data_IF_873922776603
#
_entry.id   IF_873922776603
#
_cell.length_a   1.000
_cell.length_b   1.000
_cell.length_c   1.000
_cell.angle_alpha   90.00
_cell.angle_beta   90.00
_cell.angle_gamma   90.00
#
_symmetry.space_group_name_H-M   'P 1'
#
loop_
_entity.id
_entity.type
_entity.pdbx_description
1 polymer ?
#
# COMPACT_ATOMS: atom_id res chain seq x y z
N UNK A 1 33.71 34.46 43.71
CA UNK A 1 32.88 33.98 42.36
C UNK A 1 33.70 33.42 41.32
N UNK A 2 34.87 33.95 40.47
CA UNK A 2 35.68 34.23 39.54
C UNK A 2 36.56 33.19 39.89
N UNK A 3 37.37 33.11 40.96
CA UNK A 3 37.88 32.11 41.28
C UNK A 3 37.63 30.43 41.23
N UNK A 4 36.69 30.27 41.54
CA UNK A 4 35.72 29.26 41.51
C UNK A 4 35.59 28.57 40.29
N UNK A 5 34.75 29.38 39.27
CA UNK A 5 34.65 28.60 38.56
C UNK A 5 36.25 28.59 37.51
N UNK A 6 36.99 29.12 37.77
CA UNK A 6 38.68 28.59 37.12
C UNK A 6 38.93 27.10 37.51
N UNK A 7 38.64 26.56 39.16
CA UNK A 7 38.45 25.67 39.61
C UNK A 7 37.92 24.25 38.81
N UNK A 8 36.75 24.90 38.44
CA UNK A 8 35.65 24.22 38.16
C UNK A 8 36.17 23.49 36.49
N UNK A 9 36.64 24.53 36.21
CA UNK A 9 36.88 24.75 34.48
C UNK A 9 38.17 24.14 34.12
N UNK A 10 39.26 24.00 35.32
CA UNK A 10 40.09 23.09 35.72
C UNK A 10 40.07 21.56 35.57
N UNK A 11 39.38 21.82 36.72
CA UNK A 11 38.43 20.17 36.51
C UNK A 11 38.00 19.63 35.35
N UNK A 12 37.47 20.35 35.36
CA UNK A 12 36.16 19.62 33.38
C UNK A 12 37.77 19.89 32.34
N UNK A 13 38.48 20.23 32.48
CA UNK A 13 39.90 19.83 31.48
C UNK A 13 40.70 18.67 31.97
N UNK A 14 40.90 18.58 33.29
CA UNK A 14 41.81 17.46 33.67
C UNK A 14 40.71 15.97 33.78
N UNK A 15 39.31 16.44 33.85
CA UNK A 15 38.63 14.98 33.39
C UNK A 15 37.96 14.98 31.83
N UNK A 16 39.01 15.56 30.95
CA UNK A 16 38.47 15.54 29.34
C UNK A 16 39.33 15.02 28.65
N UNK A 17 40.65 14.55 28.94
CA UNK A 17 41.61 14.25 28.50
C UNK A 17 42.09 12.49 28.83
N UNK A 18 41.24 12.30 29.51
CA UNK A 18 41.77 10.75 29.98
C UNK A 18 40.85 9.87 29.20
N UNK A 19 40.15 10.87 28.07
CA UNK A 19 39.03 9.75 27.05
C UNK A 19 40.11 9.31 25.75
N UNK A 20 41.15 9.75 24.98
CA UNK A 20 41.73 9.31 24.15
C UNK A 20 42.56 7.76 24.84
N UNK A 21 42.28 7.08 23.83
CA UNK A 21 43.37 5.53 24.42
C UNK A 21 44.61 6.18 23.47
N UNK A 22 46.17 6.11 23.90
CA UNK A 22 46.88 6.32 23.41
C UNK A 22 47.24 4.82 22.96
N UNK A 23 46.72 4.20 22.26
CA UNK A 23 46.32 2.81 21.70
C UNK A 23 46.49 3.21 19.66
N UNK A 24 47.48 3.95 18.99
CA UNK A 24 47.37 3.37 17.34
C UNK A 24 46.38 2.56 16.77
N UNK A 25 46.03 1.54 17.33
CA UNK A 25 45.11 0.65 16.55
C UNK A 25 43.63 0.99 16.84
N UNK A 26 43.25 2.00 17.86
CA UNK A 26 42.06 2.50 17.93
C UNK A 26 41.64 3.38 16.81
N UNK A 27 42.52 3.79 16.80
CA UNK A 27 42.88 5.26 15.24
C UNK A 27 42.25 4.00 13.96
N UNK A 28 42.73 2.44 13.95
CA UNK A 28 42.67 1.79 12.61
C UNK A 28 41.72 0.68 12.71
N UNK A 29 40.97 0.38 13.94
CA UNK A 29 40.10 -0.40 14.07
C UNK A 29 38.53 0.22 13.98
N UNK A 30 37.73 -0.45 13.15
CA UNK A 30 36.25 -0.25 13.19
C UNK A 30 35.46 0.13 14.41
N UNK A 31 35.24 0.94 14.58
CA UNK A 31 34.07 1.47 15.86
C UNK A 31 33.28 -0.18 16.04
N UNK A 32 33.19 -0.32 17.62
CA UNK A 32 32.33 -1.23 18.14
C UNK A 32 30.84 -0.15 18.42
N UNK A 33 30.02 -0.40 17.56
CA UNK A 33 28.78 0.41 18.51
C UNK A 33 27.94 -0.46 19.42
N UNK A 34 27.70 0.98 20.00
CA UNK A 34 27.03 0.37 21.46
C UNK A 34 25.66 -0.09 21.40
N UNK A 35 24.75 -0.72 22.47
CA UNK A 35 23.15 -1.03 22.28
C UNK A 35 22.43 0.57 21.71
N UNK A 36 22.93 1.38 22.50
CA UNK A 36 22.11 3.38 21.88
C UNK A 36 22.64 3.74 20.51
N UNK A 37 23.65 3.08 20.11
CA UNK A 37 24.33 3.65 19.04
C UNK A 37 23.82 2.90 17.70
N UNK A 38 23.54 4.19 16.87
CA UNK A 38 22.52 3.78 15.38
C UNK A 38 23.87 3.51 14.46
N UNK A 39 24.59 2.22 13.63
CA UNK A 39 25.56 2.46 13.22
C UNK A 39 24.90 2.97 11.29
N UNK A 40 25.90 3.74 11.13
CA UNK A 40 26.31 4.31 9.83
C UNK A 40 26.21 3.60 8.91
N UNK A 41 24.76 3.88 7.80
CA UNK A 41 24.36 2.99 6.70
C UNK A 41 25.83 3.64 5.58
N UNK A 42 26.37 2.88 5.21
CA UNK A 42 27.10 2.54 4.03
C UNK A 42 26.31 2.33 2.66
N UNK A 43 26.48 3.31 1.82
CA UNK A 43 26.12 3.48 0.47
C UNK A 43 26.53 3.13 -0.40
N UNK A 44 25.41 1.53 -0.94
CA UNK A 44 25.40 0.38 -1.59
C UNK A 44 24.68 -0.05 -2.28
N UNK A 45 24.56 0.79 -3.93
CA UNK A 45 23.21 0.81 -4.55
C UNK A 45 22.79 -1.01 -5.16
N UNK A 46 24.17 -1.89 -5.05
CA UNK A 46 24.05 -2.87 -5.14
C UNK A 46 23.17 -3.85 -4.18
N UNK A 47 23.18 -3.06 -2.74
CA UNK A 47 22.70 -3.88 -1.87
C UNK A 47 21.15 -3.75 -1.46
N UNK A 48 20.48 -2.28 -2.74
CA UNK A 48 19.42 -1.56 -2.45
C UNK A 48 18.25 -2.29 -3.56
N UNK A 49 17.07 -3.02 -3.05
CA UNK A 49 16.20 -3.84 -3.43
C UNK A 49 15.15 -2.67 -3.78
N UNK A 50 14.67 -2.05 -5.01
CA UNK A 50 13.55 -0.96 -4.97
C UNK A 50 11.87 -1.54 -5.03
N UNK A 51 10.72 -1.27 -4.54
CA UNK A 51 9.91 -1.69 -4.54
C UNK A 51 8.69 -0.44 -4.71
N UNK A 52 7.74 -0.59 -5.62
CA UNK A 52 6.46 0.11 -5.47
C UNK A 52 5.30 -0.58 -5.45
N UNK A 53 4.68 0.05 -4.54
CA UNK A 53 2.92 -0.18 -3.73
C UNK A 53 2.35 0.70 -4.19
N UNK A 54 1.12 0.42 -4.26
CA UNK A 54 0.00 1.16 -4.52
C UNK A 54 -1.49 0.79 -3.90
N UNK A 55 -1.55 1.66 -2.59
CA UNK A 55 -3.22 1.28 -2.01
C UNK A 55 -3.87 1.93 -2.32
N UNK A 56 -5.05 1.27 -2.66
CA UNK A 56 -6.12 2.02 -3.07
C UNK A 56 -7.65 1.94 -2.06
N UNK A 57 -7.59 3.26 -1.71
CA UNK A 57 -8.99 3.89 -0.68
C UNK A 57 -10.08 3.01 -1.16
N UNK A 58 -10.96 2.48 -0.10
CA UNK A 58 -12.21 1.82 -0.58
C UNK A 58 -11.65 0.43 -0.36
N UNK A 59 -10.27 0.20 -0.99
CA UNK A 59 -10.29 -1.45 -0.52
C UNK A 59 -8.13 -1.97 -0.49
N UNK A 60 -8.09 -0.79 0.98
CA UNK A 60 -7.14 -1.12 1.33
C UNK A 60 -6.18 -2.46 1.89
N UNK A 61 -5.83 -3.65 0.95
CA UNK A 61 -5.31 -4.88 0.70
C UNK A 61 -3.82 -4.75 1.67
N UNK A 62 -3.64 -5.37 2.33
CA UNK A 62 -2.20 -5.66 2.43
C UNK A 62 -1.58 -6.02 1.58
N UNK A 63 -0.43 -5.51 1.44
CA UNK A 63 0.55 -5.70 0.50
C UNK A 63 1.96 -6.50 0.91
N UNK A 64 2.23 -7.60 0.13
CA UNK A 64 3.72 -8.21 0.64
C UNK A 64 5.07 -8.15 -0.47
N UNK A 65 6.31 -8.63 -0.11
CA UNK A 65 6.91 -8.41 -0.03
C UNK A 65 7.74 -9.98 -0.23
N UNK A 66 7.84 -10.77 -1.10
CA UNK A 66 8.30 -12.02 -1.04
C UNK A 66 9.96 -11.94 -1.07
N UNK A 67 10.83 -12.45 0.29
CA UNK A 67 11.90 -12.02 -0.09
C UNK A 67 12.90 -13.63 -0.86
N UNK A 68 12.18 -14.21 -1.29
CA UNK A 68 13.00 -15.58 -2.21
C UNK A 68 13.18 -14.97 -3.34
N UNK A 69 11.86 -13.96 -4.10
CA UNK A 69 12.28 -13.25 -5.06
C UNK A 69 13.21 -12.29 -5.31
N UNK A 70 13.82 -12.33 -4.14
CA UNK A 70 15.42 -11.64 -4.20
C UNK A 70 16.01 -12.30 -3.47
N UNK A 71 16.44 -13.58 -3.75
CA UNK A 71 16.82 -14.39 -3.03
C UNK A 71 18.63 -14.63 -3.32
N UNK A 72 18.71 -13.99 -5.41
CA UNK A 72 20.30 -14.05 -5.40
C UNK A 72 21.10 -12.82 -4.83
N UNK A 73 20.20 -11.49 -4.67
CA UNK A 73 20.64 -10.29 -3.85
C UNK A 73 21.35 -10.50 -2.29
N UNK A 74 19.58 -11.25 -1.92
CA UNK A 74 20.20 -11.87 -0.64
C UNK A 74 21.85 -12.79 -0.50
N UNK A 75 21.81 -13.68 -0.98
CA UNK A 75 22.92 -14.45 -1.06
C UNK A 75 24.09 -13.81 -1.50
N UNK A 76 23.81 -13.17 -2.42
CA UNK A 76 25.13 -12.46 -2.58
C UNK A 76 25.74 -11.01 -1.60
N UNK A 77 24.81 -10.26 -0.60
CA UNK A 77 25.17 -9.23 -0.12
C UNK A 77 25.24 -9.84 1.48
N UNK A 78 24.60 -10.82 1.26
CA UNK A 78 24.56 -11.27 3.45
C UNK A 78 25.65 -12.66 3.16
N UNK A 79 26.10 -13.23 1.86
CA UNK A 79 26.66 -14.58 2.09
C UNK A 79 25.25 -15.64 2.12
N UNK A 80 24.39 -15.46 2.97
CA UNK A 80 23.55 -16.75 3.49
C UNK A 80 22.01 -16.76 2.26
N UNK A 81 21.65 -17.75 2.64
CA UNK A 81 19.90 -17.73 1.63
C UNK A 81 19.38 -17.39 2.31
N UNK A 82 18.11 -16.89 2.05
CA UNK A 82 16.83 -16.80 2.52
C UNK A 82 16.71 -17.39 4.19
N UNK A 83 16.95 -19.03 4.09
CA UNK A 83 16.71 -19.60 5.03
C UNK A 83 17.99 -19.49 6.17
N UNK A 84 18.75 -19.32 5.78
CA UNK A 84 20.00 -19.03 7.20
C UNK A 84 19.70 -17.28 7.35
N UNK A 85 19.26 -16.20 6.95
CA UNK A 85 19.10 -15.24 7.00
C UNK A 85 18.10 -15.74 8.67
N UNK A 86 16.92 -16.05 8.21
CA UNK A 86 16.03 -16.57 9.63
C UNK A 86 16.51 -17.51 10.76
N UNK A 87 17.48 -18.10 10.31
CA UNK A 87 17.84 -18.84 11.05
C UNK A 87 19.26 -17.65 11.97
N UNK A 88 19.82 -17.06 11.08
CA UNK A 88 20.30 -15.89 11.80
C UNK A 88 19.77 -14.83 12.83
N UNK A 89 17.94 -14.66 12.06
CA UNK A 89 17.78 -13.31 13.22
C UNK A 89 17.09 -13.94 14.35
N UNK A 90 16.67 -15.56 14.81
CA UNK A 90 16.60 -16.03 15.71
C UNK A 90 17.68 -16.42 16.84
N UNK A 91 19.19 -16.70 16.59
CA UNK A 91 19.92 -16.49 16.98
C UNK A 91 20.96 -15.56 17.63
N UNK A 92 20.38 -14.43 16.99
CA UNK A 92 21.00 -12.90 16.85
C UNK A 92 22.05 -12.55 15.70
N UNK A 93 22.50 -13.31 14.70
CA UNK A 93 23.53 -13.32 14.11
C UNK A 93 23.21 -12.04 13.16
N UNK A 94 21.95 -12.28 12.58
CA UNK A 94 20.98 -11.19 11.53
C UNK A 94 20.32 -10.61 12.76
N UNK A 95 20.43 -8.82 12.01
CA UNK A 95 19.26 -7.63 12.49
C UNK A 95 18.66 -7.34 11.50
N UNK A 96 17.17 -7.48 11.72
CA UNK A 96 16.24 -6.63 10.85
C UNK A 96 15.90 -5.02 11.30
N UNK A 97 15.65 -4.14 11.10
CA UNK A 97 16.01 -2.94 11.07
C UNK A 97 15.20 -1.64 10.61
N UNK A 98 14.79 -0.61 10.80
CA UNK A 98 14.11 0.31 9.78
C UNK A 98 15.82 1.36 9.87
N UNK A 99 15.74 2.17 8.43
CA UNK A 99 17.12 2.44 7.92
C UNK A 99 16.47 4.40 7.70
N UNK A 100 16.43 5.03 8.92
CA UNK A 100 16.37 6.24 8.57
C UNK A 100 17.69 7.26 7.70
N UNK A 101 16.80 6.98 6.47
CA UNK A 101 18.03 7.40 5.03
C UNK A 101 18.32 9.23 5.39
N UNK A 102 17.78 9.71 6.06
CA UNK A 102 17.81 11.50 6.38
C UNK A 102 18.90 11.35 7.05
N UNK A 103 19.09 10.47 8.46
CA UNK A 103 20.46 10.76 8.86
C UNK A 103 21.93 9.56 8.09
N UNK A 104 21.14 9.23 7.21
CA UNK A 104 22.00 8.08 6.72
C UNK A 104 22.55 6.47 7.65
N UNK A 105 21.79 6.09 8.34
CA UNK A 105 21.95 5.55 9.37
C UNK A 105 21.05 3.97 9.98
N UNK A 106 20.94 2.93 10.18
CA UNK A 106 20.21 1.78 10.43
C UNK A 106 19.50 2.49 12.02
N UNK A 107 18.31 2.71 11.97
CA UNK A 107 17.76 2.88 13.06
C UNK A 107 16.99 1.71 14.04
N UNK A 108 17.66 1.31 14.68
CA UNK A 108 17.24 0.79 16.22
C UNK A 108 16.16 0.85 16.84
N UNK A 109 15.35 1.59 16.35
CA UNK A 109 14.01 2.16 17.73
C UNK A 109 13.50 0.92 17.44
N UNK A 110 13.32 0.49 19.06
CA UNK A 110 12.29 -0.70 18.93
C UNK A 110 10.79 -1.00 18.67
N UNK A 111 10.58 -1.89 17.74
CA UNK A 111 9.33 -2.21 16.77
C UNK A 111 8.24 -1.69 17.45
N UNK A 112 7.31 -0.39 16.70
CA UNK A 112 6.39 0.19 17.03
C UNK A 112 4.79 -0.30 16.40
N UNK A 113 5.27 -1.32 15.59
CA UNK A 113 4.08 -2.17 15.02
C UNK A 113 4.03 -3.90 15.33
N UNK A 114 3.91 -4.15 15.84
CA UNK A 114 3.57 -5.99 16.41
C UNK A 114 4.91 -6.17 17.28
N UNK A 115 5.83 -7.41 16.74
CA UNK A 115 6.91 -7.68 17.61
C UNK A 115 8.17 -7.36 16.28
N UNK A 116 8.06 -6.83 15.25
CA UNK A 116 9.28 -6.60 14.11
C UNK A 116 8.74 -5.56 13.06
N UNK A 117 7.89 -4.74 13.55
CA UNK A 117 7.55 -3.66 12.88
C UNK A 117 7.61 -2.94 12.97
N UNK A 118 7.83 -1.43 11.97
CA UNK A 118 7.15 0.08 12.61
C UNK A 118 6.11 0.86 11.90
N UNK A 119 5.59 1.38 12.86
CA UNK A 119 4.98 2.68 12.17
C UNK A 119 5.53 4.29 11.22
N UNK A 120 4.94 4.51 10.11
CA UNK A 120 5.94 5.74 9.88
C UNK A 120 4.69 6.63 9.65
N UNK A 121 5.45 8.14 9.84
CA UNK A 121 4.39 9.34 9.84
C UNK A 121 4.69 9.47 7.85
N UNK A 122 3.86 11.41 8.17
CA UNK A 122 4.29 11.54 6.26
C UNK A 122 5.72 12.09 6.33
N UNK A 123 6.36 12.37 7.09
CA UNK A 123 7.74 12.21 7.31
C UNK A 123 8.67 11.27 7.10
N UNK A 124 8.23 10.05 6.76
CA UNK A 124 9.05 8.87 6.84
C UNK A 124 9.47 8.31 8.24
N UNK A 125 9.52 9.13 9.44
CA UNK A 125 10.05 8.68 10.50
C UNK A 125 9.07 7.61 11.43
N UNK A 126 9.48 7.11 12.39
CA UNK A 126 9.08 5.54 12.91
C UNK A 126 7.53 7.07 14.19
N UNK A 127 6.84 6.10 14.12
CA UNK A 127 5.67 6.57 14.84
C UNK A 127 4.90 5.43 15.81
N UNK A 128 3.79 5.95 16.56
CA UNK A 128 2.59 4.95 16.79
C UNK A 128 1.91 4.94 15.80
N UNK A 129 0.75 4.14 15.97
CA UNK A 129 -0.24 3.78 15.06
C UNK A 129 -1.18 4.87 14.89
N UNK A 130 -1.83 5.36 16.01
CA UNK A 130 -2.28 6.88 15.92
C UNK A 130 -1.87 7.93 14.86
N UNK A 131 -0.77 8.06 14.47
CA UNK A 131 0.00 8.67 13.72
C UNK A 131 -0.03 8.21 12.31
N UNK A 132 0.12 6.94 12.11
CA UNK A 132 0.71 5.90 11.13
C UNK A 132 0.42 6.38 9.79
N UNK A 133 0.76 6.49 8.80
CA UNK A 133 0.56 6.91 7.54
C UNK A 133 0.63 5.07 6.32
N UNK A 134 1.61 4.43 6.94
CA UNK A 134 2.05 3.63 6.61
C UNK A 134 2.85 2.71 7.46
N UNK A 135 2.85 1.68 7.37
CA UNK A 135 2.83 0.50 8.16
C UNK A 135 3.87 -0.78 7.88
N UNK A 136 5.12 -1.13 8.06
CA UNK A 136 5.86 -2.18 7.51
C UNK A 136 6.25 -3.11 9.00
N UNK A 137 6.11 -4.43 8.44
CA UNK A 137 6.46 -5.31 9.53
C UNK A 137 6.83 -6.78 8.98
N UNK A 138 7.74 -7.42 9.41
CA UNK A 138 8.62 -8.70 8.69
C UNK A 138 8.02 -10.24 9.29
N UNK A 139 7.26 -10.93 8.48
CA UNK A 139 6.24 -12.34 8.49
C UNK A 139 7.43 -13.13 8.66
N UNK A 140 7.62 -13.20 9.55
CA UNK A 140 8.75 -14.43 9.69
C UNK A 140 8.36 -15.72 9.38
N UNK A 141 7.10 -15.87 9.48
CA UNK A 141 6.90 -17.97 9.47
C UNK A 141 6.18 -17.83 7.52
N UNK A 142 6.42 -16.77 6.84
CA UNK A 142 5.88 -16.45 5.61
C UNK A 142 7.39 -16.26 4.77
N UNK A 143 8.23 -15.77 5.24
CA UNK A 143 9.15 -14.65 4.63
C UNK A 143 9.14 -13.83 3.68
N UNK A 144 8.17 -12.90 4.46
CA UNK A 144 7.64 -11.21 3.71
C UNK A 144 8.00 -10.58 4.56
N UNK A 145 8.24 -9.23 3.71
CA UNK A 145 7.45 -7.55 4.48
C UNK A 145 6.50 -7.76 3.82
N UNK A 146 5.58 -7.37 5.10
CA UNK A 146 4.38 -7.10 4.72
C UNK A 146 4.30 -5.52 5.04
N UNK A 147 3.55 -4.97 3.93
CA UNK A 147 3.44 -3.26 4.02
C UNK A 147 1.78 -3.31 4.30
N UNK A 148 1.42 -2.01 4.97
CA UNK A 148 -0.19 -1.69 5.28
C UNK A 148 -0.16 -0.27 5.52
N UNK A 149 -1.61 0.15 4.97
CA UNK A 149 -1.65 1.48 5.32
C UNK A 149 -3.30 1.81 6.42
N UNK A 150 -3.15 2.46 7.02
CA UNK A 150 -4.57 2.43 8.20
C UNK A 150 -5.56 2.85 7.14
N UNK A 151 -7.22 2.86 7.64
CA UNK A 151 -7.87 3.17 7.07
C UNK A 151 -8.38 4.43 6.95
N UNK A 152 -7.75 5.52 7.79
CA UNK A 152 -7.66 6.82 7.81
C UNK A 152 -6.87 7.58 6.87
N UNK A 153 -5.95 7.11 5.97
CA UNK A 153 -4.97 7.46 5.02
C UNK A 153 -6.16 8.13 3.64
N UNK A 154 -5.59 9.49 3.68
CA UNK A 154 -6.10 10.25 2.89
C UNK A 154 -5.41 10.21 0.76
N UNK A 155 -6.36 10.60 -0.13
CA UNK A 155 -5.82 10.31 -1.39
C UNK A 155 -4.92 10.88 -1.61
N UNK A 156 -4.19 10.58 -2.82
CA UNK A 156 -2.63 11.27 -2.70
C UNK A 156 -1.22 11.27 -1.85
N UNK A 157 -1.38 10.33 -1.21
CA UNK A 157 -0.59 10.21 -0.36
C UNK A 157 0.59 9.34 -0.91
N UNK A 158 1.99 9.84 -0.77
CA UNK A 158 2.91 9.15 -1.23
C UNK A 158 4.12 9.26 -0.43
N UNK A 159 4.85 8.12 -0.12
CA UNK A 159 6.09 8.01 0.63
C UNK A 159 7.11 7.09 -0.05
N UNK A 160 8.42 7.04 1.02
CA UNK A 160 9.33 5.91 0.42
C UNK A 160 9.69 5.54 2.39
N UNK A 161 9.83 4.53 2.70
CA UNK A 161 9.94 3.58 3.89
C UNK A 161 11.30 2.86 3.80
N UNK A 162 12.01 2.73 4.42
CA UNK A 162 13.31 1.71 4.33
C UNK A 162 13.73 0.81 5.52
N UNK A 163 13.86 -0.14 5.33
CA UNK A 163 14.00 -1.53 6.04
C UNK A 163 15.12 -2.22 5.40
N UNK A 164 15.93 -2.72 6.16
CA UNK A 164 16.89 -4.05 5.77
C UNK A 164 17.75 -4.96 7.09
N UNK A 165 18.14 -5.92 6.29
CA UNK A 165 18.79 -6.95 7.21
C UNK A 165 19.97 -6.99 7.08
N UNK A 166 21.12 -6.84 8.08
CA UNK A 166 22.40 -6.97 8.11
C UNK A 166 22.88 -7.96 9.48
N UNK A 167 24.22 -8.35 8.86
CA UNK A 167 24.98 -9.35 9.76
C UNK A 167 24.95 -8.25 11.14
N UNK A 168 24.69 -8.92 11.67
CA UNK A 168 25.47 -7.90 13.41
C UNK A 168 26.76 -8.36 13.86
N UNK A 169 27.73 -7.71 13.17
CA UNK A 169 28.82 -7.78 13.80
C UNK A 169 29.32 -6.90 14.78
N UNK A 170 28.23 -6.09 15.07
CA UNK A 170 28.71 -5.05 16.39
C UNK A 170 29.18 -3.84 15.75
N UNK A 171 30.19 -3.90 14.37
CA UNK A 171 30.58 -2.79 13.66
C UNK A 171 29.65 -2.33 12.56
N UNK A 172 29.76 -2.51 11.67
CA UNK A 172 29.62 -1.53 10.52
C UNK A 172 28.81 -1.95 9.53
N UNK A 173 28.29 -2.88 10.18
CA UNK A 173 26.72 -3.63 9.33
C UNK A 173 26.74 -3.56 7.73
N UNK A 174 28.07 -3.43 7.23
CA UNK A 174 28.44 -3.52 6.06
C UNK A 174 27.91 -4.69 4.80
N UNK A 175 27.76 -6.01 5.66
CA UNK A 175 26.69 -6.85 4.67
C UNK A 175 25.42 -6.58 5.20
N UNK A 176 24.84 -6.55 4.41
CA UNK A 176 23.12 -5.97 4.30
C UNK A 176 22.72 -6.16 3.02
N UNK A 177 21.36 -5.84 2.93
CA UNK A 177 20.13 -5.67 1.78
C UNK A 177 19.56 -4.40 2.48
N UNK A 178 19.05 -3.48 2.09
CA UNK A 178 17.76 -2.92 2.16
C UNK A 178 16.78 -2.73 0.96
N UNK A 179 15.93 -2.71 1.42
CA UNK A 179 14.42 -2.23 0.96
C UNK A 179 14.02 -0.94 1.31
N UNK A 180 14.08 -0.88 -0.19
CA UNK A 180 13.08 0.91 -0.20
C UNK A 180 12.60 1.00 -0.81
N UNK A 181 11.27 0.82 -0.28
CA UNK A 181 9.83 0.69 -0.04
C UNK A 181 8.87 2.21 -0.52
N UNK A 182 8.84 2.35 -2.16
CA UNK A 182 8.25 3.43 -2.66
C UNK A 182 6.43 2.71 -2.43
N UNK A 183 5.39 3.80 -1.58
CA UNK A 183 3.88 3.82 -1.54
C UNK A 183 3.42 4.95 -2.48
N UNK A 184 2.26 4.67 -3.16
CA UNK A 184 1.07 6.02 -3.31
C UNK A 184 0.28 4.87 -2.60
N UNK A 185 -1.09 5.83 -2.53
CA UNK A 185 -2.16 5.74 -2.04
C UNK A 185 -3.17 6.85 -3.27
N UNK A 186 -4.00 5.79 -3.52
CA UNK A 186 -5.05 6.34 -5.00
C UNK A 186 -6.75 6.05 -4.40
N UNK A 187 -7.31 7.43 -4.84
CA UNK A 187 -8.74 7.27 -4.39
C UNK A 187 -9.11 7.04 -6.14
N UNK A 188 -9.69 5.69 -6.34
CA UNK A 188 -10.38 5.34 -7.93
C UNK A 188 -11.77 6.70 -7.76
N UNK A 189 -12.51 6.98 -6.51
CA UNK A 189 -13.68 7.43 -6.35
C UNK A 189 -13.23 9.22 -5.96
N UNK A 190 -12.40 9.55 -6.25
CA UNK A 190 -11.74 11.03 -6.45
C UNK A 190 -12.09 12.41 -7.30
N UNK A 191 -12.44 11.39 -8.35
CA UNK A 191 -13.48 11.76 -9.92
C UNK A 191 -14.84 11.43 -9.72
N UNK A 192 -15.73 12.12 -8.61
CA UNK A 192 -17.29 11.77 -8.86
C UNK A 192 -17.34 12.66 -10.16
N UNK A 193 -17.54 12.13 -11.19
CA UNK A 193 -18.43 12.53 -12.33
C UNK A 193 -19.77 12.68 -12.27
N UNK A 194 -20.22 13.85 -12.48
CA UNK A 194 -22.01 13.95 -12.15
C UNK A 194 -22.32 13.42 -14.16
N UNK A 195 -23.27 12.23 -14.00
CA UNK A 195 -23.89 11.53 -15.19
C UNK A 195 -25.54 12.34 -15.32
N UNK A 196 -25.88 12.70 -16.39
CA UNK A 196 -27.06 13.13 -16.58
C UNK A 196 -28.12 11.09 -17.49
N UNK A 197 -28.71 10.83 -16.87
CA UNK A 197 -29.32 9.19 -17.10
C UNK A 197 -30.58 9.77 -17.92
N UNK A 198 -30.66 9.45 -18.63
CA UNK A 198 -31.97 9.64 -19.49
C UNK A 198 -33.32 9.31 -18.54
N UNK A 199 -34.39 9.67 -18.54
CA UNK A 199 -35.36 9.36 -18.02
C UNK A 199 -36.03 8.41 -18.47
N UNK A 200 -36.47 8.01 -19.83
CA UNK A 200 -36.79 7.66 -20.81
C UNK A 200 -36.65 5.73 -20.73
N UNK A 201 -37.54 5.35 -20.93
CA UNK A 201 -37.51 3.71 -21.09
C UNK A 201 -36.54 2.80 -21.74
N UNK A 202 -36.01 2.75 -20.57
CA UNK A 202 -34.24 1.74 -20.32
C UNK A 202 -33.15 2.34 -21.38
N UNK A 203 -33.22 3.87 -21.71
CA UNK A 203 -32.18 4.61 -22.63
C UNK A 203 -30.92 4.59 -21.45
N UNK A 204 -29.92 3.87 -21.28
CA UNK A 204 -28.72 3.88 -20.33
C UNK A 204 -27.76 5.49 -20.60
N UNK A 205 -27.59 6.37 -19.64
CA UNK A 205 -25.77 6.60 -19.97
C UNK A 205 -25.16 5.53 -20.35
N UNK A 206 -23.83 6.02 -20.97
CA UNK A 206 -22.63 4.88 -21.84
C UNK A 206 -21.66 5.73 -20.85
N UNK A 207 -21.41 4.93 -20.31
CA UNK A 207 -19.77 4.75 -19.93
C UNK A 207 -18.91 4.17 -20.96
N UNK A 208 -17.96 4.72 -22.10
CA UNK A 208 -17.31 4.04 -22.90
C UNK A 208 -15.84 3.61 -22.23
N UNK A 209 -15.41 2.46 -21.99
CA UNK A 209 -14.21 1.95 -21.63
C UNK A 209 -13.22 2.31 -21.96
N UNK A 210 -12.92 2.92 -23.48
CA UNK A 210 -11.78 3.65 -24.29
C UNK A 210 -11.70 4.61 -23.49
N UNK A 211 -11.82 5.16 -22.46
CA UNK A 211 -11.63 6.60 -21.83
C UNK A 211 -10.95 5.42 -20.94
N UNK A 212 -11.25 4.86 -20.63
CA UNK A 212 -10.47 3.48 -19.20
C UNK A 212 -9.01 2.93 -19.13
N UNK A 213 -8.82 2.81 -20.87
CA UNK A 213 -7.57 1.69 -21.13
C UNK A 213 -6.69 1.42 -20.46
N UNK A 214 -6.04 2.78 -19.96
CA UNK A 214 -4.86 2.60 -19.12
C UNK A 214 -5.08 2.46 -17.68
N UNK A 215 -6.34 2.67 -17.72
CA UNK A 215 -6.80 2.56 -16.07
C UNK A 215 -6.55 1.05 -15.87
N UNK A 216 -7.61 0.53 -16.81
CA UNK A 216 -7.78 -1.60 -17.01
C UNK A 216 -6.31 -1.72 -17.39
N UNK A 217 -5.81 -1.43 -18.29
CA UNK A 217 -3.97 -2.29 -17.82
C UNK A 217 -3.27 -2.15 -16.85
N UNK A 218 -3.46 -0.78 -16.47
CA UNK A 218 -2.56 -0.25 -14.82
C UNK A 218 -3.24 -1.48 -13.83
N UNK A 219 -4.29 -1.57 -13.59
CA UNK A 219 -5.30 -2.31 -13.16
C UNK A 219 -5.24 -3.95 -12.93
N UNK A 220 -5.50 -4.56 -14.09
CA UNK A 220 -5.22 -5.70 -14.38
C UNK A 220 -3.85 -6.54 -14.74
N UNK A 221 -3.15 -5.73 -15.80
CA UNK A 221 -1.98 -5.92 -16.83
C UNK A 221 -3.05 -6.68 -18.10
N UNK A 222 -3.90 -6.13 -18.57
CA UNK A 222 -4.49 -7.00 -19.83
C UNK A 222 -4.87 -6.04 -20.32
N UNK A 223 -5.28 -6.00 -22.12
CA UNK A 223 -6.11 -5.21 -22.60
C UNK A 223 -6.96 -4.83 -22.53
N UNK A 224 -7.93 -3.56 -23.01
CA UNK A 224 -9.18 -3.34 -23.14
C UNK A 224 -9.68 -4.43 -23.71
N UNK A 225 -9.34 -4.87 -25.07
CA UNK A 225 -10.26 -6.34 -25.61
C UNK A 225 -10.05 -7.61 -24.39
N UNK A 226 -9.15 -7.47 -23.88
CA UNK A 226 -9.23 -9.21 -23.19
C UNK A 226 -10.52 -8.82 -21.77
N UNK A 227 -10.51 -7.51 -21.06
CA UNK A 227 -11.09 -6.61 -20.51
C UNK A 227 -12.38 -7.08 -20.60
N UNK A 228 -12.98 -6.24 -22.06
CA UNK A 228 -14.43 -5.78 -22.92
C UNK A 228 -14.74 -7.65 -23.23
N UNK A 229 -13.70 -9.34 -23.40
CA UNK A 229 -14.02 -10.30 -23.50
C UNK A 229 -14.65 -11.14 -21.97
N UNK A 230 -13.83 -10.93 -20.67
CA UNK A 230 -14.41 -10.77 -19.76
C UNK A 230 -14.93 -10.82 -18.75
N UNK A 231 -15.40 -9.32 -19.17
CA UNK A 231 -17.13 -9.03 -18.59
C UNK A 231 -18.11 -9.18 -19.25
N UNK A 232 -18.38 -10.13 -20.44
CA UNK A 232 -19.20 -10.40 -21.06
C UNK A 232 -19.63 -11.44 -20.24
N UNK A 233 -18.75 -12.60 -19.74
CA UNK A 233 -18.91 -13.86 -19.19
C UNK A 233 -18.92 -13.71 -17.74
N UNK A 234 -20.26 -14.13 -17.09
CA UNK A 234 -20.48 -14.26 -15.57
C UNK A 234 -19.82 -15.81 -15.36
N UNK A 235 -18.93 -16.48 -15.42
CA UNK A 235 -18.54 -17.79 -15.38
C UNK A 235 -17.07 -17.30 -14.98
N UNK A 236 -16.40 -16.26 -15.81
CA UNK A 236 -14.91 -15.99 -15.26
C UNK A 236 -14.61 -15.49 -13.86
N UNK A 237 -13.27 -15.31 -14.04
CA UNK A 237 -12.67 -14.62 -13.36
C UNK A 237 -12.78 -13.14 -13.23
N UNK A 238 -13.00 -12.43 -13.63
CA UNK A 238 -13.58 -11.31 -13.31
C UNK A 238 -15.09 -10.69 -13.05
N UNK A 239 -15.29 -10.03 -12.08
CA UNK A 239 -16.63 -9.94 -11.34
C UNK A 239 -16.88 -8.47 -11.26
N UNK A 240 -18.13 -8.41 -11.45
CA UNK A 240 -18.70 -6.75 -10.86
C UNK A 240 -18.95 -7.23 -9.63
N UNK A 241 -18.91 -6.11 -8.72
CA UNK A 241 -19.55 -5.60 -7.42
C UNK A 241 -20.23 -4.72 -7.36
N UNK A 242 -21.31 -4.34 -6.80
CA UNK A 242 -21.67 -2.93 -6.65
C UNK A 242 -21.30 -2.55 -4.47
N UNK A 243 -21.30 -1.49 -4.65
CA UNK A 243 -20.81 -0.65 -3.29
C UNK A 243 -21.87 0.00 -2.85
N UNK A 244 -22.10 -0.51 -1.10
CA UNK A 244 -23.00 -0.35 -0.23
C UNK A 244 -22.80 0.88 -0.20
N UNK A 245 -23.73 1.95 0.73
CA UNK A 245 -23.95 3.34 1.32
C UNK A 245 -22.38 3.44 1.98
N UNK A 246 -21.59 2.57 2.65
CA UNK A 246 -20.70 2.74 3.49
C UNK A 246 -18.96 2.32 2.68
N UNK A 247 -19.27 2.03 1.55
CA UNK A 247 -18.31 2.17 0.29
C UNK A 247 -17.94 0.15 0.17
N UNK A 248 -18.53 -0.71 1.03
CA UNK A 248 -18.46 -1.72 1.07
C UNK A 248 -18.33 -2.49 -0.02
N UNK A 249 -17.96 -3.89 -0.36
CA UNK A 249 -18.22 -4.64 -1.80
C UNK A 249 -19.30 -5.64 -1.77
N UNK A 250 -20.19 -5.71 -2.47
CA UNK A 250 -21.22 -6.67 -2.01
C UNK A 250 -20.86 -8.01 -2.81
N UNK A 251 -20.43 -9.11 -2.02
CA UNK A 251 -20.04 -9.87 -2.85
C UNK A 251 -20.89 -11.33 -3.03
N UNK A 252 -21.83 -10.97 -2.16
CA UNK A 252 -22.85 -12.53 -2.04
C UNK A 252 -23.70 -12.43 -2.38
N UNK A 253 -24.04 -11.45 -4.02
CA UNK A 253 -25.32 -12.00 -4.47
C UNK A 253 -25.28 -12.02 -5.68
N UNK A 254 -26.29 -12.20 -6.42
CA UNK A 254 -25.97 -13.02 -7.95
C UNK A 254 -26.66 -11.97 -8.74
N UNK A 255 -26.20 -11.64 -9.79
CA UNK A 255 -26.61 -11.11 -10.82
C UNK A 255 -27.94 -10.68 -10.96
N UNK A 256 -28.80 -9.54 -11.20
CA UNK A 256 -30.16 -9.10 -10.71
C UNK A 256 -30.41 -8.23 -12.35
N UNK A 257 -29.61 -8.03 -12.90
CA UNK A 257 -29.81 -7.27 -14.49
C UNK A 257 -29.29 -8.29 -15.54
N UNK A 258 -29.57 -8.01 -16.59
CA UNK A 258 -28.71 -8.50 -17.72
C UNK A 258 -27.14 -8.67 -17.56
N UNK A 259 -26.54 -9.87 -17.84
CA UNK A 259 -25.12 -10.09 -18.33
C UNK A 259 -24.28 -10.03 -17.34
N UNK A 260 -23.48 -9.82 -16.55
CA UNK A 260 -22.36 -9.36 -15.63
C UNK A 260 -23.65 -7.59 -15.25
N UNK A 261 -24.62 -7.95 -14.39
CA UNK A 261 -25.06 -6.51 -13.95
C UNK A 261 -26.20 -6.52 -12.87
N UNK A 262 -26.20 -5.60 -12.19
CA UNK A 262 -27.40 -5.28 -11.19
C UNK A 262 -28.20 -4.20 -11.14
N UNK A 263 -29.54 -4.38 -10.69
CA UNK A 263 -30.97 -3.82 -9.98
C UNK A 263 -30.70 -3.01 -8.67
N UNK A 264 -30.62 -1.67 -8.48
CA UNK A 264 -30.48 -0.73 -6.80
C UNK A 264 -31.47 0.16 -6.24
N UNK A 265 -31.28 0.07 -5.50
CA UNK A 265 -31.65 1.04 -4.71
C UNK A 265 -31.32 2.99 -4.81
N UNK A 266 -31.63 3.61 -4.65
CA UNK A 266 -30.85 4.72 -4.58
C UNK A 266 -29.33 4.87 -3.67
N UNK A 267 -28.95 4.16 -2.40
CA UNK A 267 -28.24 3.96 -2.02
C UNK A 267 -27.05 3.18 -2.26
N UNK A 268 -27.71 2.39 -3.83
CA UNK A 268 -26.52 1.10 -3.97
C UNK A 268 -26.79 -0.35 -3.63
N UNK A 269 -27.76 -0.91 -2.78
CA UNK A 269 -28.28 -1.74 -2.64
C UNK A 269 -28.86 -2.72 -3.91
N UNK A 270 -28.38 -3.62 -3.65
CA UNK A 270 -29.39 -5.05 -5.38
C UNK A 270 -30.05 -5.02 -4.31
N UNK A 271 -31.73 -4.78 -5.48
CA UNK A 271 -32.35 -4.81 -5.47
C UNK A 271 -33.08 -6.50 -6.94
N UNK A 272 -34.11 -6.60 -7.02
CA UNK A 272 -34.34 -7.35 -7.86
C UNK A 272 -35.30 -6.38 -8.72
N UNK A 273 -35.68 -6.18 -10.06
CA UNK A 273 -36.55 -5.84 -10.95
C UNK A 273 -38.19 -5.85 -10.52
N UNK A 274 -38.62 -6.58 -10.16
CA UNK A 274 -39.91 -6.92 -9.48
C UNK A 274 -40.27 -6.08 -8.03
N UNK A 275 -39.32 -5.56 -7.42
CA UNK A 275 -38.97 -4.35 -6.30
C UNK A 275 -39.09 -2.94 -6.21
N UNK A 276 -38.99 -2.44 -7.65
CA UNK A 276 -38.79 -1.52 -8.41
C UNK A 276 -37.75 -0.57 -7.87
N UNK A 277 -36.62 -0.95 -8.61
CA UNK A 277 -35.37 -0.18 -8.10
C UNK A 277 -35.44 0.90 -8.61
N UNK A 278 -33.86 1.83 -8.23
CA UNK A 278 -34.23 2.97 -8.94
C UNK A 278 -32.90 3.07 -10.14
N UNK A 279 -32.40 2.27 -10.17
CA UNK A 279 -31.22 1.92 -11.40
C UNK A 279 -30.61 0.58 -11.34
N UNK A 280 -29.76 0.64 -12.91
CA UNK A 280 -29.22 -0.26 -13.19
C UNK A 280 -27.98 -0.39 -13.52
N UNK A 281 -27.02 -1.40 -13.08
CA UNK A 281 -25.59 -1.43 -14.14
C UNK A 281 -25.41 -2.32 -14.67
N UNK A 282 -25.18 -2.73 -15.94
CA UNK A 282 -24.75 -3.43 -17.04
C UNK A 282 -23.29 -3.60 -17.70
N UNK A 283 -22.97 -4.72 -17.40
CA UNK A 283 -21.65 -4.47 -18.74
C UNK A 283 -21.97 -4.77 -20.32
N UNK A 284 -21.54 -4.47 -20.88
CA UNK A 284 -21.98 -4.35 -22.28
C UNK A 284 -20.22 -4.78 -23.03
N UNK A 285 -19.90 -5.64 -22.40
CA UNK A 285 -18.05 -5.82 -22.98
C UNK A 285 -18.05 -5.81 -24.72
N UNK A 286 -18.97 -6.63 -25.62
CA UNK A 286 -19.05 -6.32 -27.07
C UNK A 286 -19.16 -5.11 -27.31
N UNK A 287 -19.64 -4.26 -26.88
CA UNK A 287 -19.36 -2.77 -27.25
C UNK A 287 -18.34 -2.07 -26.82
N UNK A 288 -17.79 -2.29 -25.59
CA UNK A 288 -16.55 -1.85 -24.86
C UNK A 288 -17.14 -1.15 -23.88
N UNK A 289 -18.43 -1.20 -23.41
CA UNK A 289 -19.09 -0.03 -22.50
C UNK A 289 -20.03 -0.78 -21.23
N UNK A 290 -20.34 0.49 -20.41
CA UNK A 290 -20.92 -0.10 -19.01
C UNK A 290 -22.02 0.79 -19.47
N UNK A 291 -22.97 -0.15 -19.13
CA UNK A 291 -24.83 0.75 -19.27
C UNK A 291 -25.55 1.28 -17.82
N UNK A 292 -25.29 2.59 -17.85
CA UNK A 292 -26.08 3.11 -16.28
C UNK A 292 -27.80 3.77 -16.72
N UNK A 293 -28.23 2.99 -16.43
CA UNK A 293 -29.86 3.45 -16.65
C UNK A 293 -30.84 3.40 -16.03
N UNK A 294 -31.70 3.88 -15.55
CA UNK A 294 -32.94 4.16 -14.93
C UNK A 294 -34.07 3.21 -14.63
N UNK A 295 -34.78 2.82 -13.21
CA UNK A 295 -35.85 2.34 -13.61
C UNK A 295 -37.02 2.87 -14.43
N UNK A 296 -38.29 2.78 -15.41
CA UNK A 296 -39.01 3.26 -15.61
C UNK A 296 -40.32 4.54 -14.64
N UNK A 297 -40.22 5.64 -15.15
CA UNK A 297 -41.07 6.40 -14.51
C UNK A 297 -41.04 6.99 -12.98
N UNK A 298 -39.47 7.27 -13.03
CA UNK A 298 -39.21 8.17 -11.97
C UNK A 298 -39.19 10.00 -12.46
N UNK A 299 -39.27 10.24 -11.82
CA UNK A 299 -39.13 12.03 -12.13
C UNK A 299 -37.75 12.12 -12.14
N UNK A 300 -37.61 13.52 -13.37
CA UNK A 300 -36.21 14.04 -13.84
C UNK A 300 -36.11 14.72 -12.62
N UNK A 301 -34.72 15.12 -12.48
CA UNK A 301 -34.29 15.43 -11.35
C UNK A 301 -33.91 14.51 -9.79
N UNK A 302 -34.19 13.39 -10.16
CA UNK A 302 -33.95 12.14 -9.22
C UNK A 302 -32.20 12.05 -9.03
N UNK A 303 -31.59 12.12 -7.67
CA UNK A 303 -30.55 11.70 -7.86
C UNK A 303 -30.30 10.43 -7.47
N UNK A 304 -28.95 9.75 -7.81
CA UNK A 304 -28.51 8.65 -6.60
C UNK A 304 -27.11 8.23 -7.24
N UNK A 305 -26.63 7.38 -6.62
CA UNK A 305 -24.98 7.20 -6.34
C UNK A 305 -24.44 6.22 -7.01
N UNK A 306 -24.29 5.85 -7.74
CA UNK A 306 -23.97 4.46 -8.48
C UNK A 306 -22.30 4.17 -8.07
N UNK A 307 -22.09 3.27 -7.57
CA UNK A 307 -20.98 2.71 -7.33
C UNK A 307 -20.81 1.31 -7.52
N UNK A 308 -20.07 1.11 -8.13
CA UNK A 308 -19.23 -0.42 -8.48
C UNK A 308 -17.93 -0.74 -9.06
N UNK A 309 -17.27 -1.85 -8.76
CA UNK A 309 -15.96 -2.26 -9.19
C UNK A 309 -16.01 -3.56 -9.91
N UNK A 310 -14.85 -3.58 -10.89
CA UNK A 310 -14.31 -4.69 -11.63
C UNK A 310 -13.34 -5.26 -10.29
N UNK A 311 -13.28 -6.23 -10.10
CA UNK A 311 -12.69 -7.05 -9.69
C UNK A 311 -12.00 -8.37 -10.13
N UNK A 312 -11.05 -9.37 -9.66
CA UNK A 312 -10.70 -10.69 -10.25
C UNK A 312 -11.05 -11.43 -8.59
N UNK A 313 -11.91 -12.80 -8.95
CA UNK A 313 -11.94 -13.17 -7.92
C UNK A 313 -10.70 -14.14 -7.17
N UNK A 314 -9.90 -14.09 -8.02
CA UNK A 314 -8.75 -14.99 -7.46
C UNK A 314 -7.53 -14.07 -6.95
N UNK A 315 -7.72 -12.72 -7.27
CA UNK A 315 -7.12 -11.46 -6.60
C UNK A 315 -7.37 -10.25 -6.49
N UNK A 316 -8.04 -10.55 -5.41
CA UNK A 316 -8.67 -8.58 -4.93
C UNK A 316 -8.39 -7.61 -4.99
N UNK A 317 -7.45 -7.45 -5.06
CA UNK A 317 -6.28 -6.84 -5.11
C UNK A 317 -6.10 -5.62 -6.31
N UNK A 318 -6.14 -6.65 -7.32
CA UNK A 318 -6.51 -6.02 -8.60
C UNK A 318 -7.87 -5.54 -9.05
N UNK A 319 -8.51 -4.08 -9.35
CA UNK A 319 -9.42 -3.58 -9.23
C UNK A 319 -9.59 -2.24 -9.75
N UNK A 320 -10.49 -2.24 -10.71
CA UNK A 320 -10.86 -0.91 -11.19
C UNK A 320 -12.66 -0.34 -10.30
N UNK A 321 -12.56 0.62 -9.91
CA UNK A 321 -13.98 1.06 -8.66
C UNK A 321 -14.49 2.99 -10.14
N UNK A 322 -15.41 2.80 -10.39
CA UNK A 322 -16.39 3.65 -10.75
C UNK A 322 -17.13 4.51 -9.69
N UNK A 323 -17.29 5.56 -9.82
CA UNK A 323 -18.66 6.16 -8.41
C UNK A 323 -18.85 7.25 -9.41
N UNK A 324 -20.03 8.22 -9.71
CA UNK A 324 -21.18 8.61 -10.18
C UNK A 324 -21.94 9.09 -9.24
N UNK A 325 -21.90 10.47 -9.73
CA UNK A 325 -23.50 10.89 -9.22
C UNK A 325 -24.65 11.25 -10.12
N UNK A 326 -25.42 10.38 -10.23
CA UNK A 326 -26.72 10.21 -11.55
C UNK A 326 -27.62 10.72 -11.12
N UNK A 327 -28.14 11.75 -12.61
CA UNK A 327 -29.38 12.97 -11.97
C UNK A 327 -29.69 12.52 -13.38
N UNK A 328 -31.26 12.30 -12.98
CA UNK A 328 -32.28 11.70 -14.18
C UNK A 328 -32.52 12.90 -14.97
N UNK A 329 -32.67 13.20 -16.17
CA UNK A 329 -32.70 14.24 -17.30
C UNK A 329 -34.12 13.89 -18.43
N UNK A 330 -34.88 15.10 -18.57
CA UNK A 330 -35.70 14.35 -19.78
C UNK A 330 -35.13 13.96 -20.98
#
# INVERSE_FOLDING_TARGET
>A
MRKNILYIAMACFALGFTACSDDPNDAVTKHVYGPDEAPYLRSDANATISNSLEFKIGHLAVQTINLKNYAEQIQTKLKMTVDDVFVGLENGDIVFYNINTSRGAWDKTAPTKGSTGWYYNSAGGVTTESNAQVAVELDKANKQIVVSVPETVEDGMNGTVNVGFAVDNKKDYDMYVRFSISYKVSDPSSNIVTINVPNTDYTPYVVDLNDYEDNIKDAFGMTLKEFCEAIQSTDGDMVLYMLDKDGNWITDQAYTASGMGYWCDADGNIMKWADKPNYFVESHGDEGAIYIGAYPGQEAGTEFRVRFVYTLKSDNSKFIQFVFKAVLID
#
